data_IF_338704725908
#
_entry.id   IF_338704725908
#
_cell.length_a   1.000
_cell.length_b   1.000
_cell.length_c   1.000
_cell.angle_alpha   90.00
_cell.angle_beta   90.00
_cell.angle_gamma   90.00
#
_symmetry.space_group_name_H-M   'P 1'
#
loop_
_entity.id
_entity.type
_entity.pdbx_description
1 polymer ?
#
# COMPACT_ATOMS: atom_id res chain seq x y z
N UNK A 1 15.44 10.83 -2.62
CA UNK A 1 13.49 11.12 -3.32
C UNK A 1 13.19 9.65 -2.60
N UNK A 2 11.76 10.15 -3.08
CA UNK A 2 10.69 9.24 -2.61
C UNK A 2 10.02 8.64 -3.48
N UNK A 3 9.34 7.27 -3.35
CA UNK A 3 9.15 6.29 -3.49
C UNK A 3 7.66 5.89 -2.88
N UNK A 4 6.49 5.10 -3.80
CA UNK A 4 5.92 4.46 -2.80
C UNK A 4 5.56 3.68 -3.31
N UNK A 5 5.77 2.14 -2.23
CA UNK A 5 5.79 0.97 -2.48
C UNK A 5 4.28 0.10 -2.07
N UNK A 6 4.02 -0.77 -2.71
CA UNK A 6 3.03 -1.61 -2.02
C UNK A 6 3.66 -2.92 -1.56
N UNK A 7 2.93 -2.82 -0.11
CA UNK A 7 3.64 -4.06 0.57
C UNK A 7 2.85 -5.01 1.06
N UNK A 8 2.80 -6.15 0.82
CA UNK A 8 1.55 -7.32 1.92
C UNK A 8 1.80 -7.00 3.21
N UNK A 9 1.62 -7.87 4.27
CA UNK A 9 1.06 -7.68 5.63
C UNK A 9 2.49 -8.95 5.93
N UNK A 10 2.92 -9.82 4.58
CA UNK A 10 4.30 -10.34 5.26
C UNK A 10 5.77 -10.07 4.80
N UNK A 11 5.36 -8.78 4.24
CA UNK A 11 6.71 -7.92 3.93
C UNK A 11 7.18 -8.44 2.10
N UNK A 12 6.15 -8.60 1.67
CA UNK A 12 6.44 -8.84 0.25
C UNK A 12 6.01 -7.52 -0.77
N UNK A 13 6.77 -7.30 -1.38
CA UNK A 13 6.47 -6.29 -2.44
C UNK A 13 5.84 -6.50 -3.85
N UNK A 14 4.80 -5.70 -4.43
CA UNK A 14 4.01 -6.11 -5.05
C UNK A 14 4.43 -4.77 -5.66
N UNK A 15 4.24 -4.66 -7.42
CA UNK A 15 3.82 -3.80 -8.51
C UNK A 15 5.40 -2.96 -8.16
N UNK A 16 6.63 -3.30 -8.89
CA UNK A 16 7.92 -3.13 -8.67
C UNK A 16 7.85 -2.22 -10.17
N UNK A 17 8.67 -1.17 -10.09
CA UNK A 17 9.41 -0.56 -9.28
C UNK A 17 9.19 0.43 -7.95
N UNK A 18 7.72 0.28 -7.86
CA UNK A 18 7.12 1.58 -7.33
C UNK A 18 6.47 2.69 -8.19
N UNK A 19 6.30 3.67 -6.97
CA UNK A 19 4.98 4.76 -7.72
C UNK A 19 5.66 6.22 -7.21
N UNK A 20 5.74 7.07 -7.82
CA UNK A 20 6.09 8.57 -7.53
C UNK A 20 5.40 8.77 -6.16
N UNK A 21 4.03 8.87 -6.56
CA UNK A 21 3.11 9.72 -5.73
C UNK A 21 2.29 8.55 -4.81
N UNK A 22 2.05 9.48 -3.81
CA UNK A 22 1.14 7.87 -2.70
C UNK A 22 -0.23 7.83 -3.29
N UNK A 23 -0.81 8.65 -4.17
CA UNK A 23 -1.79 8.93 -4.47
C UNK A 23 -2.05 7.48 -5.36
N UNK A 24 -0.85 7.54 -6.56
CA UNK A 24 -1.09 6.09 -7.60
C UNK A 24 -0.57 4.85 -6.73
N UNK A 25 -0.01 4.72 -5.46
CA UNK A 25 -0.09 3.36 -5.02
C UNK A 25 -0.82 3.43 -4.07
N UNK A 26 -1.59 4.35 -3.66
CA UNK A 26 -2.91 3.79 -2.98
C UNK A 26 -4.55 3.29 -4.05
N UNK A 27 -4.44 4.10 -5.13
CA UNK A 27 -4.85 3.47 -6.54
C UNK A 27 -4.83 2.04 -6.76
N UNK A 28 -3.96 1.65 -7.11
CA UNK A 28 -3.50 0.02 -7.25
C UNK A 28 -3.48 -0.72 -6.44
N UNK A 29 -2.73 -0.35 -5.04
CA UNK A 29 -3.20 -1.00 -3.89
C UNK A 29 -4.57 -1.07 -3.62
N UNK A 30 -5.72 0.02 -3.95
CA UNK A 30 -7.14 -0.63 -4.03
C UNK A 30 -7.35 -1.87 -4.73
N UNK A 31 -6.87 -1.40 -6.03
CA UNK A 31 -7.59 -2.25 -7.27
C UNK A 31 -7.12 -3.33 -7.04
N UNK A 32 -6.12 -4.04 -6.09
CA UNK A 32 -5.64 -5.52 -6.35
C UNK A 32 -6.48 -6.05 -5.14
N UNK A 33 -6.70 -5.38 -4.44
CA UNK A 33 -7.35 -5.79 -2.97
C UNK A 33 -8.77 -6.42 -3.49
N UNK A 34 -9.20 -5.47 -4.45
CA UNK A 34 -10.77 -5.85 -4.69
C UNK A 34 -11.00 -6.66 -5.68
N UNK A 35 -9.83 -6.82 -6.52
CA UNK A 35 -9.52 -7.64 -7.42
C UNK A 35 -9.67 -8.84 -6.79
N UNK A 36 -8.66 -9.53 -5.74
CA UNK A 36 -8.59 -10.51 -4.88
C UNK A 36 -9.54 -10.69 -4.18
N UNK A 37 -10.61 -9.73 -3.57
CA UNK A 37 -11.53 -10.09 -3.09
C UNK A 37 -12.92 -10.34 -3.90
N UNK A 38 -12.90 -10.43 -5.28
CA UNK A 38 -14.12 -10.44 -5.98
C UNK A 38 -13.83 -11.89 -6.35
N UNK A 39 -12.34 -12.23 -7.32
CA UNK A 39 -11.96 -13.57 -7.77
C UNK A 39 -12.15 -14.50 -6.41
N UNK A 40 -10.93 -14.27 -5.16
CA UNK A 40 -11.63 -15.35 -4.35
C UNK A 40 -11.98 -15.52 -2.91
N UNK A 41 -12.47 -13.99 -3.18
CA UNK A 41 -13.13 -13.86 -1.35
C UNK A 41 -12.31 -13.51 -1.06
N UNK A 42 -11.35 -13.20 -0.74
CA UNK A 42 -10.27 -12.69 -0.35
C UNK A 42 -10.43 -11.70 0.39
N UNK A 43 -10.25 -11.13 1.66
CA UNK A 43 -10.15 -9.62 2.02
C UNK A 43 -8.42 -9.47 2.68
N UNK A 44 -7.91 -9.00 1.58
CA UNK A 44 -6.34 -8.69 1.30
C UNK A 44 -6.33 -7.54 2.17
N UNK A 45 -5.59 -7.15 2.72
CA UNK A 45 -5.31 -5.94 2.78
C UNK A 45 -3.54 -5.46 2.42
N UNK A 46 -3.30 -4.69 2.49
CA UNK A 46 -1.88 -4.24 2.00
C UNK A 46 -1.77 -2.79 2.50
N UNK A 47 -0.38 -2.60 2.65
CA UNK A 47 0.06 -1.61 3.10
C UNK A 47 1.12 -0.59 2.14
N UNK A 48 1.02 1.06 2.06
CA UNK A 48 1.96 1.48 1.13
C UNK A 48 3.24 2.46 2.29
N UNK A 49 4.09 1.30 1.82
CA UNK A 49 5.69 1.75 2.47
C UNK A 49 6.09 3.27 1.36
N UNK A 50 6.03 4.91 2.23
CA UNK A 50 7.00 5.65 1.41
C UNK A 50 8.77 4.94 1.89
N UNK A 51 9.40 5.28 1.10
CA UNK A 51 11.02 5.10 0.62
C UNK A 51 11.61 6.40 0.52
N UNK A 52 12.65 6.75 1.31
CA UNK A 52 13.49 7.79 1.19
C UNK A 52 15.03 7.12 1.51
N UNK A 53 15.80 7.91 1.02
CA UNK A 53 17.27 7.88 1.09
C UNK A 53 17.23 7.24 2.74
N UNK A 54 16.48 7.68 3.42
CA UNK A 54 17.26 7.27 5.04
C UNK A 54 16.46 6.47 5.74
N UNK A 55 15.06 6.39 4.90
CA UNK A 55 14.04 5.83 6.12
C UNK A 55 12.96 4.81 5.33
N UNK A 56 11.75 3.68 5.67
CA UNK A 56 11.19 3.29 5.22
C UNK A 56 10.19 3.20 6.17
N UNK A 57 8.96 3.81 5.83
CA UNK A 57 7.36 4.15 6.88
C UNK A 57 6.49 3.32 6.09
N UNK A 58 5.60 3.06 6.95
CA UNK A 58 4.30 2.79 6.44
C UNK A 58 3.38 4.15 6.52
N UNK A 59 2.93 4.56 5.27
CA UNK A 59 2.00 5.78 5.46
C UNK A 59 0.42 5.87 4.81
N UNK A 60 0.10 4.45 4.69
CA UNK A 60 -1.39 3.69 4.47
C UNK A 60 -1.70 2.20 4.64
N UNK A 61 -2.81 2.32 4.83
CA UNK A 61 -3.55 0.72 4.81
C UNK A 61 -4.69 0.48 3.39
N UNK A 62 -4.77 -0.15 2.91
CA UNK A 62 -5.76 -0.82 2.03
C UNK A 62 -6.49 -1.75 2.20
N UNK A 63 -7.67 -1.66 2.23
CA UNK A 63 -8.66 -2.95 2.69
C UNK A 63 -9.13 -3.18 1.43
N UNK A 64 -9.77 -4.57 1.63
CA UNK A 64 -10.43 -5.40 0.44
C UNK A 64 -11.33 -4.76 -0.19
N UNK A 65 -12.23 -3.41 0.55
CA UNK A 65 -13.42 -2.95 0.27
C UNK A 65 -12.40 -1.48 -0.76
N UNK A 66 -11.27 -1.61 -0.89
CA UNK A 66 -10.70 -0.59 -1.26
C UNK A 66 -10.68 1.12 -0.97
N UNK A 67 -11.50 1.06 0.13
CA UNK A 67 -10.75 1.81 1.56
C UNK A 67 -9.45 2.02 1.88
N UNK A 68 -8.71 3.32 1.61
CA UNK A 68 -7.87 3.93 2.35
C UNK A 68 -7.80 4.37 3.87
N UNK A 69 -6.86 3.78 4.43
CA UNK A 69 -6.84 4.12 5.76
C UNK A 69 -4.73 5.19 5.48
N UNK A 70 -4.98 6.36 6.25
CA UNK A 70 -3.52 7.16 6.15
C UNK A 70 -2.95 6.45 7.47
N UNK A 71 -1.95 6.00 7.47
CA UNK A 71 -1.13 5.89 8.94
C UNK A 71 -0.71 6.79 9.27
N UNK A 72 -1.08 7.68 10.37
CA UNK A 72 -0.06 8.90 10.99
C UNK A 72 0.47 8.28 12.27
N UNK A 73 1.90 7.44 11.74
CA UNK A 73 2.61 7.49 12.86
C UNK A 73 3.60 8.48 13.36
N UNK A 74 3.60 9.26 13.09
CA UNK A 74 4.34 10.49 13.28
C UNK A 74 4.99 9.95 14.77
N UNK A 75 4.93 10.69 15.27
CA UNK A 75 5.04 10.51 15.77
C UNK A 75 5.26 10.92 16.58
N UNK A 76 5.61 10.80 16.47
CA UNK A 76 6.06 10.70 17.36
C UNK A 76 6.69 10.75 17.38
#
# INVERSE_FOLDING_TARGET
MKSYHIMTAWGAELCRPGFDTLSEAVEMAGEICADTFMLDGEELELYVECHSDFSKCRVAMVLHTGKAVMLDDVEE
#
